data_IF_767991985471
#
_entry.id   IF_767991985471
#
_cell.length_a   1.000
_cell.length_b   1.000
_cell.length_c   1.000
_cell.angle_alpha   90.00
_cell.angle_beta   90.00
_cell.angle_gamma   90.00
#
_symmetry.space_group_name_H-M   'P 1'
#
loop_
_entity.id
_entity.type
_entity.pdbx_description
1 polymer ?
#
# COMPACT_ATOMS: atom_id res chain seq x y z
N UNK A 1 -12.34 -6.57 4.93
CA UNK A 1 -12.73 -5.67 5.97
C UNK A 1 -12.40 -5.24 7.86
N UNK A 2 -12.04 -6.47 8.01
CA UNK A 2 -11.22 -7.15 9.41
C UNK A 2 -9.99 -6.47 9.77
N UNK A 3 -9.25 -7.09 8.57
CA UNK A 3 -7.75 -6.59 8.43
C UNK A 3 -7.30 -4.81 8.55
N UNK A 4 -8.22 -4.62 7.86
CA UNK A 4 -7.93 -2.76 7.88
C UNK A 4 -8.05 -2.17 9.35
N UNK A 5 -9.27 -3.06 9.98
CA UNK A 5 -9.77 -2.36 11.38
C UNK A 5 -8.91 -2.71 12.17
N UNK A 6 -8.27 -3.77 11.85
CA UNK A 6 -7.32 -4.45 13.07
C UNK A 6 -5.66 -3.68 12.61
N UNK A 7 -5.82 -3.41 11.80
CA UNK A 7 -4.11 -2.18 11.59
C UNK A 7 -4.40 -1.04 11.51
N UNK A 8 -5.82 -0.65 11.27
CA UNK A 8 -5.96 0.81 11.94
C UNK A 8 -5.51 0.88 13.72
N UNK A 9 -6.37 -0.15 14.08
CA UNK A 9 -6.31 0.13 15.60
C UNK A 9 -4.80 -0.28 15.92
N UNK A 10 -3.94 -1.05 15.36
CA UNK A 10 -2.30 -1.13 15.44
C UNK A 10 -1.84 0.35 15.57
N UNK A 11 -2.34 1.26 14.23
CA UNK A 11 -1.40 2.38 14.03
C UNK A 11 -1.99 3.71 15.14
N UNK A 12 -3.66 3.44 15.48
CA UNK A 12 -3.64 4.34 16.91
C UNK A 12 -3.08 4.23 17.88
N UNK A 13 -2.55 2.63 18.34
CA UNK A 13 -2.19 2.72 19.37
C UNK A 13 -0.46 3.13 19.33
N UNK A 14 0.34 3.18 17.71
CA UNK A 14 1.18 3.64 18.02
C UNK A 14 1.72 5.44 18.11
N UNK A 15 0.43 6.38 17.59
CA UNK A 15 0.62 7.48 17.43
C UNK A 15 -0.61 8.34 18.26
N UNK A 16 0.29 9.49 18.84
CA UNK A 16 -0.88 10.51 19.21
C UNK A 16 -1.35 11.12 18.32
N UNK A 17 -2.60 11.01 18.04
CA UNK A 17 -3.34 11.68 16.97
C UNK A 17 -4.18 12.81 17.67
N UNK A 18 -4.92 14.11 17.22
CA UNK A 18 -5.75 14.67 17.52
C UNK A 18 -7.12 14.08 16.94
N UNK A 19 -8.16 14.44 18.08
CA UNK A 19 -9.75 14.24 17.32
C UNK A 19 -9.88 14.13 16.04
N UNK A 20 -9.77 13.70 15.11
CA UNK A 20 -9.54 14.06 13.74
C UNK A 20 -10.44 12.40 12.56
N UNK A 21 -11.05 12.40 11.75
CA UNK A 21 -11.19 11.21 10.74
C UNK A 21 -9.82 11.05 10.13
N UNK A 22 -9.00 10.41 9.99
CA UNK A 22 -7.95 9.75 9.07
C UNK A 22 -7.82 9.05 7.92
N UNK A 23 -7.29 9.17 7.00
CA UNK A 23 -6.84 8.12 6.29
C UNK A 23 -5.96 6.86 6.59
N UNK A 24 -5.98 6.15 6.44
CA UNK A 24 -4.36 5.20 6.51
C UNK A 24 -3.27 5.22 5.68
N UNK A 25 -2.15 5.39 5.93
CA UNK A 25 -1.54 5.50 5.24
C UNK A 25 -1.56 4.25 4.07
N UNK A 26 -1.09 4.71 2.91
CA UNK A 26 -1.30 3.96 1.63
C UNK A 26 -0.45 2.67 1.79
N UNK A 27 0.76 2.86 2.25
CA UNK A 27 1.52 1.52 2.64
C UNK A 27 0.93 0.73 3.28
N UNK A 28 0.17 0.52 4.44
CA UNK A 28 -0.78 0.05 5.17
C UNK A 28 -1.96 -0.64 4.38
N UNK A 29 -2.22 0.18 3.17
CA UNK A 29 -3.60 -0.54 2.70
C UNK A 29 -2.81 -1.19 1.61
N UNK A 30 -2.00 -0.95 0.77
CA UNK A 30 -1.00 -1.51 -0.07
C UNK A 30 -0.51 -3.30 0.50
N UNK A 31 -0.38 -3.15 1.61
CA UNK A 31 0.06 -4.29 2.54
C UNK A 31 -0.58 -5.01 2.46
N UNK A 32 -2.15 -4.21 3.00
CA UNK A 32 -3.58 -5.09 3.21
C UNK A 32 -3.58 -6.10 1.95
N UNK A 33 -3.94 -4.82 0.70
CA UNK A 33 -3.94 -5.81 -0.59
C UNK A 33 -2.84 -6.90 -0.99
N UNK A 34 -2.17 -6.88 -0.90
CA UNK A 34 -0.88 -7.92 -0.68
C UNK A 34 -0.85 -9.13 -0.12
N UNK A 35 -1.54 -9.13 1.49
CA UNK A 35 -1.85 -9.70 1.77
C UNK A 35 -2.65 -10.80 1.65
N UNK A 36 -3.90 -10.09 1.18
CA UNK A 36 -5.12 -10.04 0.88
C UNK A 36 -4.84 -11.03 -0.19
N UNK A 37 -4.55 -10.74 -1.65
CA UNK A 37 -4.30 -11.25 -2.75
C UNK A 37 -3.35 -12.54 -2.63
N UNK A 38 -2.28 -13.08 -1.41
CA UNK A 38 -1.41 -13.68 -1.15
C UNK A 38 -2.12 -14.65 -0.49
N UNK A 39 -3.32 -14.55 0.28
CA UNK A 39 -4.13 -15.96 0.60
C UNK A 39 -4.81 -16.22 0.03
N UNK A 40 -5.49 -15.48 -1.42
CA UNK A 40 -6.04 -15.99 -2.24
C UNK A 40 -5.63 -16.68 -3.11
N UNK A 41 -3.68 -17.07 -3.53
CA UNK A 41 -2.92 -17.40 -3.85
C UNK A 41 -2.92 -16.98 -5.27
N UNK A 42 -2.71 -15.56 -5.37
CA UNK A 42 -2.71 -14.30 -6.54
C UNK A 42 -1.29 -14.36 -6.21
N UNK A 43 -0.66 -14.39 -6.69
CA UNK A 43 0.87 -13.50 -7.29
C UNK A 43 0.55 -12.45 -7.53
N UNK A 44 1.89 -11.21 -7.42
CA UNK A 44 2.06 -9.94 -8.13
C UNK A 44 3.34 -10.22 -9.07
N UNK A 45 3.02 -9.72 -10.25
CA UNK A 45 4.63 -9.88 -10.97
C UNK A 45 5.98 -9.06 -10.49
N UNK A 46 6.74 -8.68 -10.29
CA UNK A 46 7.43 -7.71 -10.83
C UNK A 46 8.10 -6.79 -11.87
N UNK A 47 8.21 -5.55 -12.49
CA UNK A 47 8.65 -5.12 -13.11
C UNK A 47 9.99 -5.58 -13.27
N UNK A 48 10.13 -5.78 -14.68
CA UNK A 48 11.74 -6.04 -15.03
C UNK A 48 12.24 -4.89 -14.86
N UNK A 49 13.52 -5.30 -15.38
CA UNK A 49 14.46 -3.80 -15.33
C UNK A 49 14.76 -2.91 -16.30
N UNK A 50 14.14 -3.63 -17.88
CA UNK A 50 13.81 -2.84 -18.72
C UNK A 50 12.18 -1.96 -18.43
N UNK A 51 11.05 -2.44 -17.87
CA UNK A 51 10.33 -1.87 -17.97
C UNK A 51 10.31 -0.74 -16.56
N UNK A 52 10.84 -0.80 -15.87
CA UNK A 52 11.30 0.02 -14.45
C UNK A 52 12.47 1.50 -15.29
N UNK A 53 13.09 0.80 -16.12
CA UNK A 53 13.98 1.93 -17.21
C UNK A 53 13.09 2.80 -17.95
N UNK A 54 11.85 2.39 -18.87
CA UNK A 54 11.25 2.96 -19.15
C UNK A 54 10.19 3.87 -18.88
N UNK A 55 9.68 3.01 -17.37
CA UNK A 55 8.35 4.05 -16.72
C UNK A 55 9.40 5.12 -16.16
N UNK A 56 10.67 5.26 -15.85
CA UNK A 56 11.54 6.11 -15.06
C UNK A 56 11.95 7.18 -16.04
N UNK A 57 12.22 6.60 -17.59
CA UNK A 57 12.63 7.41 -18.75
C UNK A 57 11.75 8.82 -19.38
N UNK A 58 10.31 8.38 -18.85
CA UNK A 58 8.92 9.23 -19.25
C UNK A 58 9.17 10.78 -18.35
N UNK A 59 10.05 11.53 -19.16
CA UNK A 59 10.13 13.16 -18.93
C UNK A 59 8.85 13.16 -19.54
N UNK A 60 8.13 14.01 -18.83
CA UNK A 60 6.91 14.75 -19.53
C UNK A 60 7.24 16.04 -20.14
N UNK A 61 7.72 15.70 -21.85
CA UNK A 61 8.29 16.83 -22.51
C UNK A 61 7.64 16.94 -23.70
N UNK A 62 6.33 17.54 -23.74
CA UNK A 62 6.08 18.65 -24.49
C UNK A 62 4.77 19.88 -24.36
#
# INVERSE_FOLDING_TARGET
SFANQALAAAYLLKKNLPPKVYRLPDEIDERIARLKLKAMGIGIDRLTREQKEYLSSWEVGT
#
